data_IF_399633509662
#
_entry.id   IF_399633509662
#
_cell.length_a   1.000
_cell.length_b   1.000
_cell.length_c   1.000
_cell.angle_alpha   90.00
_cell.angle_beta   90.00
_cell.angle_gamma   90.00
#
_symmetry.space_group_name_H-M   'P 1'
#
loop_
_entity.id
_entity.type
_entity.pdbx_description
1 polymer ?
#
# COMPACT_ATOMS: atom_id res chain seq x y z
N UNK A 1 14.94 12.82 -7.07
CA UNK A 1 13.82 12.80 -7.53
C UNK A 1 13.26 13.03 -9.31
N UNK A 2 13.85 14.44 -9.51
CA UNK A 2 13.20 14.32 -11.09
C UNK A 2 14.58 13.59 -11.59
N UNK A 3 16.11 12.99 -11.10
CA UNK A 3 16.73 12.08 -11.99
C UNK A 3 16.02 10.78 -12.02
N UNK A 4 14.88 10.31 -11.17
CA UNK A 4 14.50 9.19 -10.90
C UNK A 4 12.93 8.63 -12.03
N UNK A 5 12.70 9.95 -12.40
CA UNK A 5 11.32 10.90 -13.32
C UNK A 5 11.86 10.18 -14.51
N UNK A 6 13.08 11.52 -15.02
CA UNK A 6 13.92 11.12 -16.16
C UNK A 6 14.32 9.85 -16.27
N UNK A 7 15.06 9.47 -15.70
CA UNK A 7 15.68 8.18 -15.94
C UNK A 7 14.03 6.76 -16.00
N UNK A 8 13.42 7.14 -15.78
CA UNK A 8 12.20 5.98 -15.60
C UNK A 8 11.41 6.48 -16.88
N UNK A 9 12.15 7.48 -17.52
CA UNK A 9 11.02 7.97 -18.98
C UNK A 9 11.99 7.95 -20.10
N UNK A 10 13.48 8.25 -20.00
CA UNK A 10 14.65 8.01 -20.82
C UNK A 10 14.80 6.24 -21.31
N UNK A 11 14.38 5.37 -20.33
CA UNK A 11 14.14 4.09 -20.63
C UNK A 11 13.42 3.73 -21.66
N UNK A 12 14.69 3.10 -23.20
CA UNK A 12 13.86 3.14 -24.15
C UNK A 12 12.93 1.69 -23.84
N UNK A 13 11.41 2.30 -24.00
CA UNK A 13 10.76 0.70 -24.49
C UNK A 13 11.12 0.58 -26.16
N UNK A 14 12.54 -0.38 -26.18
CA UNK A 14 12.66 -0.15 -27.56
C UNK A 14 12.31 -1.22 -28.21
N UNK A 15 11.02 -2.02 -27.54
CA UNK A 15 11.20 -3.25 -28.50
C UNK A 15 9.87 -3.31 -29.23
N UNK A 16 9.16 -1.88 -28.84
CA UNK A 16 8.05 -2.61 -29.81
C UNK A 16 7.31 -0.90 -29.68
N UNK A 17 6.82 -0.38 -31.33
CA UNK A 17 5.91 0.63 -31.47
C UNK A 17 6.76 1.93 -31.17
N UNK A 18 7.73 2.37 -32.36
CA UNK A 18 8.60 3.47 -31.88
C UNK A 18 7.81 4.86 -32.58
N UNK A 19 6.46 4.87 -32.87
CA UNK A 19 5.47 5.98 -32.82
C UNK A 19 5.34 6.46 -31.85
N UNK A 20 4.47 5.55 -31.19
CA UNK A 20 3.78 5.91 -29.81
C UNK A 20 4.33 6.40 -28.83
N UNK A 21 5.98 5.67 -28.53
CA UNK A 21 6.91 6.21 -28.24
C UNK A 21 7.39 7.41 -27.96
N UNK A 22 7.88 7.68 -28.85
CA UNK A 22 7.95 9.79 -29.05
C UNK A 22 6.93 10.56 -28.63
N UNK A 23 5.83 10.59 -29.23
CA UNK A 23 4.79 11.01 -28.47
C UNK A 23 4.29 11.02 -27.02
N UNK A 24 4.90 9.85 -26.13
CA UNK A 24 4.79 9.81 -24.78
C UNK A 24 6.13 10.11 -24.49
N UNK A 25 6.91 10.16 -25.10
CA UNK A 25 8.63 10.81 -24.61
C UNK A 25 8.23 12.58 -24.71
N UNK A 26 7.29 13.21 -25.54
CA UNK A 26 7.15 14.74 -25.46
C UNK A 26 6.21 14.67 -24.80
N UNK A 27 5.10 14.10 -24.56
CA UNK A 27 4.38 14.28 -23.20
C UNK A 27 5.11 14.28 -21.72
N UNK A 28 6.02 13.59 -21.70
CA UNK A 28 7.08 13.50 -20.58
C UNK A 28 8.06 14.82 -20.38
N UNK A 29 8.42 15.56 -21.87
CA UNK A 29 9.65 15.63 -21.47
C UNK A 29 8.89 17.50 -21.41
N UNK A 30 7.71 17.77 -21.76
CA UNK A 30 7.12 18.78 -21.35
C UNK A 30 6.67 18.97 -20.13
N UNK A 31 6.19 17.87 -19.34
CA UNK A 31 5.88 18.08 -17.81
C UNK A 31 7.21 17.98 -17.35
N UNK A 32 8.50 17.62 -17.68
CA UNK A 32 10.00 17.93 -17.07
C UNK A 32 10.32 18.90 -17.15
N UNK A 33 9.98 19.94 -18.19
CA UNK A 33 10.54 21.49 -18.37
C UNK A 33 9.46 22.17 -17.41
N UNK A 34 8.01 22.07 -17.28
CA UNK A 34 7.47 22.89 -16.64
C UNK A 34 7.94 22.30 -15.18
N UNK A 35 8.25 21.45 -14.43
CA UNK A 35 8.47 21.08 -12.80
C UNK A 35 10.20 21.97 -13.05
N UNK A 36 10.99 22.15 -14.00
CA UNK A 36 12.06 22.40 -13.55
C UNK A 36 11.78 24.30 -13.55
N UNK A 37 10.67 24.77 -14.71
CA UNK A 37 10.67 26.07 -13.99
C UNK A 37 9.85 26.81 -12.82
N UNK A 38 9.75 25.48 -12.15
CA UNK A 38 8.82 25.89 -11.08
C UNK A 38 9.27 26.33 -9.91
N UNK A 39 9.89 27.10 -8.64
CA UNK A 39 10.55 27.35 -7.48
C UNK A 39 10.19 27.41 -6.19
N UNK A 40 10.28 26.57 -5.67
CA UNK A 40 9.97 26.50 -4.13
C UNK A 40 9.39 24.87 -4.09
N UNK A 41 9.57 24.33 -2.55
CA UNK A 41 9.45 22.71 -2.67
C UNK A 41 8.29 22.37 -2.61
N UNK A 42 7.46 23.13 -1.74
CA UNK A 42 5.77 22.70 -1.72
C UNK A 42 4.76 23.44 -2.88
N UNK A 43 5.40 24.41 -3.81
CA UNK A 43 4.83 24.70 -4.94
C UNK A 43 4.85 23.68 -5.84
N UNK A 44 6.28 23.06 -6.06
CA UNK A 44 6.93 22.13 -6.75
C UNK A 44 6.49 20.91 -6.56
N UNK A 45 5.51 20.38 -5.26
CA UNK A 45 5.58 19.31 -4.87
C UNK A 45 3.44 19.38 -5.22
N UNK A 46 2.90 20.03 -5.05
CA UNK A 46 1.43 20.41 -5.72
C UNK A 46 1.38 20.41 -7.03
N UNK A 47 2.37 20.60 -7.92
CA UNK A 47 2.15 20.77 -9.08
C UNK A 47 2.59 19.33 -9.79
N UNK A 48 3.69 18.86 -9.39
CA UNK A 48 4.38 17.37 -9.29
C UNK A 48 3.13 16.44 -9.66
N UNK A 49 2.30 16.80 -8.62
CA UNK A 49 1.09 15.10 -8.15
C UNK A 49 0.24 15.98 -10.00
N UNK A 50 0.21 17.00 -10.03
CA UNK A 50 -0.97 16.90 -10.74
C UNK A 50 -0.49 16.68 -11.98
N UNK A 51 0.98 17.11 -12.55
CA UNK A 51 1.85 16.47 -13.74
C UNK A 51 1.90 15.08 -14.00
N UNK A 52 2.58 14.11 -12.71
CA UNK A 52 2.27 13.02 -12.45
C UNK A 52 1.39 12.37 -13.15
N UNK A 53 0.16 12.88 -12.52
CA UNK A 53 -1.28 12.44 -12.89
C UNK A 53 -1.40 12.43 -14.04
N UNK A 54 -1.63 13.82 -14.74
CA UNK A 54 -1.67 14.11 -16.47
C UNK A 54 -0.59 13.29 -17.48
N UNK A 55 0.35 12.57 -16.68
CA UNK A 55 1.49 12.09 -17.67
C UNK A 55 1.26 10.58 -17.47
N UNK A 56 0.62 10.01 -16.39
CA UNK A 56 0.09 8.62 -15.83
C UNK A 56 -1.28 8.61 -17.01
N UNK A 57 -1.98 9.60 -16.90
CA UNK A 57 -3.31 9.28 -17.69
C UNK A 57 -2.91 9.33 -19.29
N UNK A 58 -2.25 9.78 -19.54
CA UNK A 58 -1.84 10.31 -21.24
C UNK A 58 -1.32 8.99 -21.60
N UNK A 59 0.14 8.75 -20.83
CA UNK A 59 0.96 8.03 -21.64
C UNK A 59 0.62 6.25 -21.18
N UNK A 60 0.25 5.99 -19.90
CA UNK A 60 -0.33 4.38 -19.48
C UNK A 60 -0.97 4.02 -20.71
N UNK A 61 -2.36 4.25 -21.68
CA UNK A 61 -3.18 3.77 -21.93
C UNK A 61 -3.02 3.87 -23.96
N UNK A 62 -1.75 4.48 -24.50
CA UNK A 62 -0.78 4.76 -25.09
C UNK A 62 0.28 3.64 -25.21
N UNK A 63 0.74 3.26 -24.23
CA UNK A 63 2.11 2.34 -23.92
C UNK A 63 0.86 0.97 -24.03
N UNK A 64 -0.28 0.61 -23.28
CA UNK A 64 -0.83 -0.41 -23.40
C UNK A 64 -1.05 -0.91 -24.82
N UNK A 65 -1.75 -0.13 -25.53
CA UNK A 65 -2.19 0.04 -26.88
C UNK A 65 -0.76 -0.78 -28.01
N UNK A 66 -0.09 0.41 -27.49
CA UNK A 66 1.30 -0.17 -28.05
C UNK A 66 2.25 -1.33 -28.10
N UNK A 67 2.28 -1.86 -26.77
CA UNK A 67 2.62 -3.39 -26.67
C UNK A 67 1.28 -3.80 -26.68
N UNK A 68 0.21 -3.74 -26.83
CA UNK A 68 -0.55 -4.66 -27.32
C UNK A 68 -0.74 -5.58 -25.58
N UNK A 69 -0.91 -4.96 -24.77
CA UNK A 69 -0.62 -5.57 -23.54
C UNK A 69 -2.14 -5.50 -22.07
N UNK A 70 -2.76 -4.97 -23.08
CA UNK A 70 -4.33 -4.56 -22.86
C UNK A 70 -5.43 -6.38 -22.33
N UNK A 71 -4.66 -7.40 -23.31
CA UNK A 71 -5.08 -8.83 -22.43
C UNK A 71 -4.25 -9.68 -22.57
N UNK A 72 -3.84 -10.18 -22.09
CA UNK A 72 -2.82 -10.91 -21.88
C UNK A 72 -2.65 -12.47 -21.35
N UNK A 73 -2.42 -13.51 -22.39
CA UNK A 73 -2.50 -15.16 -21.29
C UNK A 73 -1.53 -15.49 -21.59
N UNK A 74 -0.90 -16.35 -20.27
CA UNK A 74 -0.30 -17.09 -20.05
C UNK A 74 0.50 -18.00 -19.32
N UNK A 75 1.14 -18.87 -18.81
CA UNK A 75 1.53 -18.83 -17.87
C UNK A 75 1.51 -18.36 -16.37
N UNK A 76 1.51 -19.08 -15.53
CA UNK A 76 0.88 -18.14 -14.05
C UNK A 76 1.91 -16.73 -13.84
N UNK A 77 3.06 -16.99 -14.02
CA UNK A 77 4.61 -16.42 -13.57
C UNK A 77 4.50 -15.14 -14.68
N UNK A 78 4.01 -15.50 -15.64
CA UNK A 78 4.17 -14.48 -17.51
C UNK A 78 3.24 -13.13 -17.00
N UNK A 79 2.09 -13.61 -16.13
CA UNK A 79 0.74 -12.36 -15.91
C UNK A 79 0.98 -11.74 -14.78
N UNK A 80 1.51 -12.88 -13.47
CA UNK A 80 1.35 -12.27 -12.35
C UNK A 80 3.18 -11.15 -11.73
N UNK A 81 3.88 -11.17 -12.47
CA UNK A 81 5.08 -10.35 -12.05
C UNK A 81 5.11 -9.68 -13.44
N UNK A 82 4.23 -8.42 -12.97
CA UNK A 82 4.51 -7.45 -13.90
C UNK A 82 5.04 -5.83 -13.17
N UNK A 83 5.81 -6.31 -12.13
CA UNK A 83 5.76 -4.83 -11.27
C UNK A 83 7.90 -4.97 -11.67
N UNK A 84 8.73 -4.00 -12.24
CA UNK A 84 9.63 -3.33 -12.37
C UNK A 84 10.12 -1.92 -11.09
N UNK A 85 11.12 -2.93 -10.95
CA UNK A 85 11.63 -1.54 -9.35
C UNK A 85 12.54 -0.25 -9.88
N UNK A 86 12.01 0.52 -11.14
CA UNK A 86 12.56 1.31 -11.52
C UNK A 86 11.89 2.64 -10.89
N UNK A 87 10.75 2.80 -11.00
CA UNK A 87 10.15 3.95 -10.26
C UNK A 87 10.65 3.78 -8.51
N UNK A 88 11.19 5.16 -8.11
CA UNK A 88 11.28 4.97 -6.28
C UNK A 88 10.04 5.01 -5.95
N UNK A 89 9.35 5.00 -4.94
CA UNK A 89 7.78 5.07 -4.89
C UNK A 89 7.95 4.59 -3.13
N UNK A 90 6.97 5.22 -2.42
CA UNK A 90 6.87 4.69 -0.90
C UNK A 90 5.59 4.24 -0.81
N UNK A 91 4.46 3.73 -0.18
CA UNK A 91 3.75 3.39 0.10
C UNK A 91 3.31 2.58 1.58
N UNK A 92 1.63 3.69 1.98
CA UNK A 92 1.16 3.22 3.21
C UNK A 92 -0.26 1.96 2.52
N UNK A 93 0.05 0.82 3.54
CA UNK A 93 -1.49 0.54 3.62
C UNK A 93 -2.69 0.54 4.59
N UNK A 94 -3.40 0.09 4.48
CA UNK A 94 -4.48 0.26 5.24
C UNK A 94 -5.39 -1.75 4.77
N UNK A 95 -4.82 -3.00 5.49
CA UNK A 95 -5.02 -4.13 5.07
C UNK A 95 -6.48 -4.08 5.89
N UNK A 96 -7.64 -4.44 5.80
CA UNK A 96 -9.12 -4.87 6.17
C UNK A 96 -9.22 -5.79 5.84
N UNK A 97 -9.43 -6.77 6.49
CA UNK A 97 -10.08 -8.33 6.94
C UNK A 97 -11.72 -8.46 7.13
N UNK A 98 -12.46 -9.27 6.24
CA UNK A 98 -14.04 -8.94 6.50
C UNK A 98 -14.46 -10.27 5.37
N UNK A 99 -15.51 -10.13 6.10
CA UNK A 99 -16.68 -11.76 4.74
C UNK A 99 -16.40 -11.06 3.40
N UNK A 100 -15.89 -11.95 2.38
CA UNK A 100 -16.21 -11.47 0.61
C UNK A 100 -17.63 -10.59 0.65
N UNK A 101 -18.92 -11.12 0.73
CA UNK A 101 -20.23 -10.37 0.59
C UNK A 101 -20.31 -9.13 0.98
N UNK A 102 -19.03 -8.62 1.96
CA UNK A 102 -19.16 -7.06 2.22
C UNK A 102 -17.64 -6.42 1.79
N UNK A 103 -17.31 -6.84 0.82
CA UNK A 103 -16.13 -6.59 -0.13
C UNK A 103 -16.29 -5.18 -0.82
N UNK A 104 -16.98 -5.39 -1.42
CA UNK A 104 -17.58 -3.83 -2.41
C UNK A 104 -17.99 -3.08 -1.72
N UNK A 105 -18.78 -2.93 -0.77
CA UNK A 105 -19.10 -2.50 0.47
C UNK A 105 -17.99 -1.25 1.18
N UNK A 106 -17.02 -2.10 1.92
CA UNK A 106 -15.79 -1.64 2.54
C UNK A 106 -15.05 -0.96 1.52
N UNK A 107 -14.30 -1.61 0.37
CA UNK A 107 -13.79 -0.77 -0.88
C UNK A 107 -14.10 0.44 -0.70
N UNK A 108 -15.89 0.61 -0.76
CA UNK A 108 -16.65 1.86 -1.23
C UNK A 108 -16.34 2.79 0.25
N UNK A 109 -15.88 2.33 1.13
CA UNK A 109 -16.32 2.93 2.57
C UNK A 109 -14.69 3.50 2.75
N UNK A 110 -13.79 2.45 2.81
CA UNK A 110 -12.39 2.96 2.23
C UNK A 110 -11.70 4.09 1.33
N UNK A 111 -12.41 4.41 0.20
CA UNK A 111 -12.38 4.77 -0.69
C UNK A 111 -13.26 6.01 -0.68
N UNK A 112 -14.01 6.41 -0.38
CA UNK A 112 -14.92 7.60 -0.16
C UNK A 112 -13.83 8.13 1.11
N UNK A 113 -13.17 7.70 2.36
CA UNK A 113 -12.67 8.31 3.07
C UNK A 113 -11.11 8.69 2.61
N UNK A 114 -10.77 8.02 1.93
CA UNK A 114 -9.99 8.70 1.03
C UNK A 114 -9.60 9.91 0.15
N UNK A 115 -10.35 9.75 -0.42
CA UNK A 115 -11.40 10.86 -1.39
C UNK A 115 -11.69 11.96 -1.01
N UNK A 116 -12.40 12.06 -0.06
CA UNK A 116 -12.72 13.22 0.96
C UNK A 116 -11.67 14.01 1.88
N UNK A 117 -10.21 12.92 2.20
CA UNK A 117 -9.43 13.42 2.76
C UNK A 117 -8.74 14.17 1.91
N UNK A 118 -8.25 13.71 0.44
CA UNK A 118 -7.36 14.04 -0.66
C UNK A 118 -8.25 15.83 -1.18
N UNK A 119 -9.39 15.39 -1.04
CA UNK A 119 -10.02 16.59 -1.40
C UNK A 119 -9.95 17.62 -0.60
N UNK A 120 -10.15 17.74 1.10
CA UNK A 120 -9.88 18.62 2.19
C UNK A 120 -8.31 19.12 1.96
N UNK A 121 -7.71 17.99 1.60
CA UNK A 121 -5.83 18.67 2.12
C UNK A 121 -5.41 19.48 0.53
N UNK A 122 -6.38 19.37 -0.42
CA UNK A 122 -6.36 20.27 -1.77
C UNK A 122 -6.84 21.32 -1.83
N UNK A 123 -7.84 21.58 -0.88
CA UNK A 123 -8.51 22.91 -0.42
C UNK A 123 -7.37 23.84 0.56
N UNK A 124 -6.62 23.32 0.53
CA UNK A 124 -5.83 24.04 1.51
C UNK A 124 -4.63 24.04 0.84
N UNK A 125 -4.45 23.53 -0.39
CA UNK A 125 -2.91 23.53 -0.99
C UNK A 125 -2.17 22.38 -0.51
N UNK A 126 -2.71 21.57 0.04
CA UNK A 126 -1.61 20.14 0.38
C UNK A 126 -1.84 19.35 -0.35
N UNK A 127 -0.68 18.66 -0.84
CA UNK A 127 -0.72 17.28 -1.33
C UNK A 127 0.22 16.48 -1.17
N UNK A 128 -0.17 15.94 -0.12
CA UNK A 128 0.71 15.06 0.93
C UNK A 128 0.74 13.34 0.25
N UNK A 129 -0.27 13.19 -0.87
CA UNK A 129 -0.44 11.60 -1.48
C UNK A 129 -0.38 12.52 -3.35
N UNK A 130 0.47 11.79 -3.63
CA UNK A 130 1.08 12.09 -5.46
C UNK A 130 1.78 11.05 -5.98
N UNK A 131 1.48 9.83 -5.76
CA UNK A 131 1.41 8.62 -6.66
C UNK A 131 -0.15 8.12 -6.67
N UNK A 132 -0.10 6.87 -7.27
CA UNK A 132 -1.62 6.18 -7.89
C UNK A 132 -2.11 5.66 -6.31
N UNK A 133 -3.31 5.19 -6.05
CA UNK A 133 -3.59 4.11 -4.96
C UNK A 133 -3.66 2.65 -5.78
N UNK A 134 -3.33 1.55 -5.56
CA UNK A 134 -3.17 0.63 -5.38
C UNK A 134 -4.38 -0.11 -5.21
N UNK A 135 -5.11 -1.01 -5.24
CA UNK A 135 -6.10 -2.25 -4.60
C UNK A 135 -5.82 -3.59 -4.69
N UNK A 136 -6.08 -4.47 -3.73
CA UNK A 136 -6.19 -5.78 -4.42
C UNK A 136 -6.39 -6.55 -2.94
N UNK A 137 -7.18 -7.61 -3.59
CA UNK A 137 -8.05 -8.55 -2.60
C UNK A 137 -7.42 -10.22 -2.98
N UNK A 138 -7.25 -10.43 -1.77
CA UNK A 138 -6.90 -12.11 -1.16
C UNK A 138 -7.54 -12.53 0.04
N UNK A 139 -7.54 -14.54 -0.53
CA UNK A 139 -8.06 -15.14 0.28
C UNK A 139 -7.39 -15.03 2.07
N UNK A 140 -7.43 -15.38 2.88
CA UNK A 140 -6.80 -15.41 4.05
C UNK A 140 -6.10 -16.33 4.71
N UNK A 141 -4.55 -16.74 4.94
CA UNK A 141 -4.08 -17.71 5.13
C UNK A 141 -4.91 -19.03 6.08
N UNK A 142 -5.27 -19.70 5.51
CA UNK A 142 -5.92 -20.93 6.19
C UNK A 142 -5.29 -22.09 5.86
N UNK A 143 -4.99 -22.90 7.41
CA UNK A 143 -4.31 -23.74 7.72
C UNK A 143 -5.01 -25.32 6.21
N UNK A 144 -6.28 -25.50 5.43
CA UNK A 144 -7.03 -26.17 4.90
C UNK A 144 -6.08 -26.16 3.51
N UNK A 145 -5.72 -24.88 2.92
CA UNK A 145 -4.53 -24.90 1.83
C UNK A 145 -3.46 -25.76 1.76
N UNK A 146 -3.25 -25.74 2.52
CA UNK A 146 -1.83 -26.54 2.84
C UNK A 146 -1.80 -28.09 3.32
N UNK A 147 -3.16 -28.29 3.22
CA UNK A 147 -3.27 -30.17 3.65
C UNK A 147 -2.69 -30.30 4.45
N UNK A 148 -2.05 -29.93 5.63
CA UNK A 148 -1.28 -30.51 6.95
C UNK A 148 -1.92 -29.62 8.05
N UNK A 149 -2.34 -30.47 8.89
CA UNK A 149 -3.54 -29.62 10.28
C UNK A 149 -2.52 -28.75 11.17
N UNK A 150 -3.66 -27.47 11.87
CA UNK A 150 -2.14 -26.81 12.79
C UNK A 150 -1.36 -25.84 11.21
N UNK A 151 -0.99 -26.31 9.99
CA UNK A 151 -0.01 -25.09 9.72
C UNK A 151 -0.31 -23.93 9.00
N UNK A 152 -0.93 -22.98 9.90
CA UNK A 152 -1.18 -21.65 9.53
C UNK A 152 -0.09 -20.48 9.99
N UNK A 153 0.50 -19.73 9.10
CA UNK A 153 1.48 -18.71 10.06
C UNK A 153 0.78 -17.87 10.59
N UNK A 154 2.14 -17.78 11.97
CA UNK A 154 1.68 -17.23 13.96
C UNK A 154 1.11 -15.88 13.25
N UNK A 155 1.84 -14.72 12.43
CA UNK A 155 1.76 -13.46 12.59
C UNK A 155 1.54 -12.48 10.77
N UNK A 156 1.06 -13.11 10.14
CA UNK A 156 0.32 -12.69 9.07
C UNK A 156 -1.00 -11.82 9.08
N UNK A 157 -0.82 -10.75 8.25
CA UNK A 157 -2.57 -9.83 8.23
C UNK A 157 -3.27 -10.93 8.09
N UNK A 158 -3.11 -12.19 7.09
CA UNK A 158 -4.38 -12.78 6.45
C UNK A 158 -4.40 -13.86 7.90
N UNK A 159 -3.75 -14.34 8.90
CA UNK A 159 -4.18 -14.84 10.13
C UNK A 159 -5.31 -14.78 10.97
N UNK A 160 -6.33 -15.12 11.07
CA UNK A 160 -7.18 -15.19 11.46
C UNK A 160 -7.77 -16.25 12.31
N UNK A 161 -7.39 -16.47 13.92
CA UNK A 161 -7.76 -17.87 14.51
C UNK A 161 -9.38 -18.39 13.99
N UNK A 162 -9.42 -19.76 14.56
CA UNK A 162 -10.84 -20.82 13.70
C UNK A 162 -12.03 -19.96 14.67
N UNK A 163 -11.96 -19.61 15.79
CA UNK A 163 -13.03 -19.23 16.76
C UNK A 163 -13.14 -17.78 16.10
N UNK A 164 -12.43 -16.87 15.66
CA UNK A 164 -13.08 -15.54 15.33
C UNK A 164 -13.24 -15.80 14.03
N UNK A 165 -13.21 -16.52 12.86
CA UNK A 165 -13.84 -17.10 11.66
C UNK A 165 -14.87 -17.77 11.84
N UNK A 166 -14.91 -18.67 12.52
CA UNK A 166 -16.62 -18.98 12.88
C UNK A 166 -17.53 -18.12 13.81
N UNK A 167 -17.64 -17.24 14.24
CA UNK A 167 -17.97 -16.23 14.33
C UNK A 167 -18.70 -15.08 13.84
N UNK A 168 -17.32 -14.56 13.11
CA UNK A 168 -17.40 -13.71 11.79
C UNK A 168 -17.81 -13.54 10.12
N UNK A 169 -17.62 -15.19 10.28
CA UNK A 169 -17.82 -15.18 9.00
C UNK A 169 -16.52 -15.00 8.15
N UNK A 170 -15.27 -14.34 8.47
CA UNK A 170 -14.14 -13.71 7.87
C UNK A 170 -13.57 -14.46 7.23
N UNK A 171 -13.44 -14.41 5.39
CA UNK A 171 -13.02 -15.30 4.91
C UNK A 171 -11.87 -14.39 3.15
N UNK A 172 -12.17 -13.19 3.35
CA UNK A 172 -11.33 -12.41 2.48
C UNK A 172 -10.34 -11.47 3.26
N UNK A 173 -9.49 -10.74 3.04
CA UNK A 173 -8.86 -9.28 3.12
C UNK A 173 -8.32 -8.43 1.83
N UNK A 174 -8.86 -7.17 1.96
CA UNK A 174 -8.06 -6.58 0.77
C UNK A 174 -7.32 -5.49 1.61
N UNK A 175 -6.21 -5.06 0.53
CA UNK A 175 -5.28 -3.62 0.88
C UNK A 175 -5.82 -2.73 0.36
N UNK A 176 -5.71 -1.45 0.68
CA UNK A 176 -5.66 -0.56 -0.04
C UNK A 176 -4.42 0.77 0.50
N UNK A 177 -3.82 0.40 -1.04
CA UNK A 177 -2.40 0.91 -0.68
C UNK A 177 -2.17 2.59 -1.46
N UNK A 178 -1.66 3.47 -0.65
CA UNK A 178 -1.76 4.84 -0.68
C UNK A 178 -0.17 5.57 -1.35
N UNK A 179 0.03 5.38 -2.36
CA UNK A 179 1.36 5.46 -3.13
C UNK A 179 1.96 7.24 -2.84
N UNK A 180 3.12 7.37 -2.93
CA UNK A 180 3.46 8.93 -2.43
C UNK A 180 5.51 8.50 -2.90
N UNK A 181 6.00 9.59 -3.37
CA UNK A 181 7.13 9.79 -3.62
C UNK A 181 7.55 10.31 -1.93
N UNK A 182 9.36 9.50 -2.41
CA UNK A 182 9.82 9.75 -1.17
C UNK A 182 10.12 11.55 -0.40
N UNK A 183 9.95 11.57 0.72
CA UNK A 183 10.10 12.94 1.11
C UNK A 183 8.95 13.51 1.09
N UNK A 184 7.89 13.20 -0.15
CA UNK A 184 6.40 14.03 -0.05
C UNK A 184 6.05 14.51 1.86
N UNK A 185 5.61 16.04 1.56
CA UNK A 185 5.67 16.94 2.58
C UNK A 185 4.34 16.47 3.53
N UNK A 186 4.10 16.01 4.46
CA UNK A 186 2.69 15.99 5.55
C UNK A 186 2.19 14.63 5.14
N UNK A 187 3.10 13.69 4.49
CA UNK A 187 2.40 12.24 4.44
C UNK A 187 2.20 11.36 5.47
N UNK A 188 2.82 11.51 6.34
CA UNK A 188 2.63 10.79 7.89
C UNK A 188 1.74 11.28 8.06
N UNK A 189 1.11 12.60 8.19
CA UNK A 189 -0.15 13.06 9.17
C UNK A 189 -1.23 12.68 8.49
N UNK A 190 -1.28 12.79 7.20
CA UNK A 190 -2.35 12.33 5.91
C UNK A 190 -2.45 10.95 6.09
N UNK A 191 -1.27 10.00 6.12
CA UNK A 191 -1.35 8.71 6.79
C UNK A 191 -1.63 8.20 7.40
N UNK A 192 -1.69 9.06 8.91
CA UNK A 192 -2.07 9.15 10.61
C UNK A 192 -4.01 9.17 10.64
N UNK A 193 -4.02 10.00 9.78
CA UNK A 193 -5.16 10.72 9.47
C UNK A 193 -6.63 9.94 8.81
N UNK A 194 -6.02 9.11 8.01
CA UNK A 194 -6.50 7.77 7.00
C UNK A 194 -6.61 6.96 8.06
N UNK A 195 -5.60 6.34 8.25
CA UNK A 195 -5.54 4.86 9.38
C UNK A 195 -7.09 5.55 10.44
N UNK A 196 -6.63 6.80 11.09
CA UNK A 196 -7.63 6.35 12.34
C UNK A 196 -8.81 6.77 11.79
N UNK A 197 -9.49 7.17 10.64
CA UNK A 197 -10.85 7.49 9.83
C UNK A 197 -11.12 5.97 9.41
N UNK A 198 -10.28 5.23 8.95
CA UNK A 198 -10.71 3.69 8.89
C UNK A 198 -11.17 2.96 9.77
N UNK A 199 -10.23 3.04 11.19
CA UNK A 199 -10.53 2.22 12.67
C UNK A 199 -11.60 3.10 12.80
N UNK A 200 -11.97 4.05 12.87
CA UNK A 200 -13.69 4.60 13.53
C UNK A 200 -14.71 4.46 12.87
N UNK A 201 -14.43 3.18 11.59
CA UNK A 201 -15.75 3.18 10.58
C UNK A 201 -16.36 1.76 11.50
N UNK A 202 -17.77 1.63 11.92
CA UNK A 202 -18.41 0.79 11.82
C UNK A 202 -18.21 -0.47 11.09
N UNK A 203 -17.81 -0.28 9.85
CA UNK A 203 -18.06 -1.27 8.48
C UNK A 203 -16.48 -2.07 8.78
N UNK A 204 -15.73 -1.40 9.60
CA UNK A 204 -14.71 -1.93 9.08
C UNK A 204 -13.77 -2.18 10.72
N UNK A 205 -14.34 -2.79 11.96
CA UNK A 205 -14.71 -2.64 12.89
C UNK A 205 -15.71 -4.25 13.59
N UNK A 206 -14.89 -4.65 14.85
CA UNK A 206 -16.02 -5.31 15.43
C UNK A 206 -15.94 -6.37 14.39
N UNK A 207 -17.05 -7.42 14.13
CA UNK A 207 -17.67 -8.29 13.50
C UNK A 207 -17.13 -8.09 12.06
N UNK A 208 -17.58 -6.93 11.73
CA UNK A 208 -17.83 -6.64 10.00
C UNK A 208 -16.67 -6.57 9.62
N UNK A 209 -15.55 -6.12 10.04
CA UNK A 209 -14.32 -6.36 9.65
C UNK A 209 -13.01 -5.75 10.37
N UNK A 210 -12.06 -6.45 10.29
CA UNK A 210 -10.77 -5.27 11.26
C UNK A 210 -9.47 -4.84 10.46
N UNK A 211 -9.12 -3.56 10.90
CA UNK A 211 -8.17 -2.84 10.27
C UNK A 211 -6.30 -3.27 10.54
N UNK A 212 -5.61 -4.25 9.47
CA UNK A 212 -4.59 -4.69 10.35
C UNK A 212 -2.98 -3.81 8.94
N UNK A 213 -2.49 -3.88 9.93
CA UNK A 213 -0.96 -3.29 8.90
C UNK A 213 -0.39 -4.38 8.07
N UNK A 214 -0.08 -4.04 6.94
CA UNK A 214 0.51 -4.77 5.62
C UNK A 214 2.59 -4.98 6.25
N UNK A 215 2.59 -5.78 6.99
CA UNK A 215 4.24 -6.00 7.69
C UNK A 215 5.23 -5.42 6.62
N UNK A 216 4.75 -5.52 5.06
CA UNK A 216 5.88 -5.12 4.64
C UNK A 216 6.08 -3.29 3.94
N UNK A 217 5.16 -2.49 4.67
CA UNK A 217 4.66 -1.66 4.12
C UNK A 217 5.07 -0.65 5.45
N UNK A 218 5.35 0.57 5.69
CA UNK A 218 5.45 1.61 6.71
C UNK A 218 3.31 1.11 7.43
N UNK A 219 3.72 1.17 8.55
CA UNK A 219 2.31 1.30 9.68
C UNK A 219 2.53 2.14 11.00
N UNK A 220 1.75 1.87 11.85
CA UNK A 220 1.60 2.76 13.25
C UNK A 220 2.12 3.86 13.10
N UNK A 221 1.56 4.59 12.38
CA UNK A 221 2.01 6.33 11.92
C UNK A 221 1.24 7.32 13.19
N UNK A 222 2.21 7.74 13.68
CA UNK A 222 2.30 9.27 14.71
C UNK A 222 2.78 10.06 14.21
N UNK A 223 2.60 11.46 15.33
CA UNK A 223 3.90 12.48 15.21
C UNK A 223 4.76 12.73 14.88
N UNK A 224 5.49 11.01 15.46
CA UNK A 224 6.87 10.97 15.20
C UNK A 224 7.21 9.85 13.89
N UNK A 225 6.27 9.89 13.39
CA UNK A 225 6.88 9.17 11.53
C UNK A 225 5.93 7.98 12.21
N UNK A 226 6.64 6.81 11.10
CA UNK A 226 5.42 5.21 11.21
C UNK A 226 6.95 5.00 12.15
N UNK A 227 5.80 3.80 12.33
CA UNK A 227 6.38 2.43 13.55
C UNK A 227 6.81 3.03 14.74
N UNK A 228 5.50 3.93 15.22
CA UNK A 228 5.47 4.96 16.90
C UNK A 228 4.61 4.97 17.27
N UNK A 229 3.68 4.50 16.52
CA UNK A 229 2.08 4.18 17.56
C UNK A 229 1.86 3.06 18.18
N UNK A 230 2.14 3.24 19.18
CA UNK A 230 2.48 1.92 20.40
C UNK A 230 0.86 1.67 20.52
N UNK A 231 -0.10 3.01 20.73
CA UNK A 231 -2.00 2.46 20.80
C UNK A 231 -1.92 1.35 19.54
N UNK A 232 -2.13 2.06 18.47
CA UNK A 232 -2.30 1.14 17.50
C UNK A 232 -1.80 -0.49 17.69
N UNK A 233 -0.26 -0.09 17.53
CA UNK A 233 0.11 -1.96 17.74
C UNK A 233 0.10 -2.48 19.11
N UNK A 234 -0.67 -2.10 20.21
CA UNK A 234 -1.25 -3.20 21.31
C UNK A 234 -2.82 -3.07 20.70
N UNK A 235 -3.62 -2.62 20.31
CA UNK A 235 -4.26 -3.08 19.26
C UNK A 235 -4.32 -4.05 18.22
N UNK A 236 -3.42 -3.97 17.92
CA UNK A 236 -3.08 -4.97 16.52
C UNK A 236 -2.71 -6.59 17.08
N UNK A 237 -1.66 -6.59 18.10
CA UNK A 237 -1.51 -7.60 18.52
C UNK A 237 -2.89 -8.42 19.22
N UNK A 238 -3.99 -7.98 19.69
CA UNK A 238 -5.44 -8.20 20.37
C UNK A 238 -5.73 -9.15 19.37
N UNK A 239 -5.64 -8.73 17.88
CA UNK A 239 -6.12 -9.65 17.06
C UNK A 239 -5.59 -10.87 16.46
N UNK A 240 -4.21 -11.05 17.08
CA UNK A 240 -3.22 -12.27 17.00
C UNK A 240 -3.55 -13.11 18.21
N UNK A 241 -4.50 -14.15 18.66
CA UNK A 241 -4.20 -14.90 20.06
C UNK A 241 -2.73 -15.66 19.58
N UNK A 242 -2.32 -16.14 18.84
CA UNK A 242 -0.63 -16.58 18.89
C UNK A 242 0.38 -16.01 19.57
N UNK A 243 0.28 -14.35 19.26
CA UNK A 243 1.00 -12.91 19.52
C UNK A 243 2.54 -13.85 20.32
N UNK A 244 1.89 -13.83 21.98
CA UNK A 244 2.90 -14.35 22.86
C UNK A 244 3.40 -15.80 22.25
N UNK A 245 2.91 -16.51 22.26
CA UNK A 245 3.36 -18.23 21.74
C UNK A 245 4.35 -17.66 20.56
N UNK A 246 4.41 -16.85 19.67
CA UNK A 246 5.11 -16.98 18.70
C UNK A 246 6.40 -16.21 18.97
N UNK A 247 6.13 -14.92 19.77
CA UNK A 247 7.01 -14.22 20.55
C UNK A 247 8.52 -15.38 21.28
N UNK A 248 7.15 -16.52 22.17
CA UNK A 248 7.74 -16.60 23.20
C UNK A 248 8.92 -17.92 22.19
N UNK A 249 8.01 -18.68 21.16
CA UNK A 249 9.11 -19.35 20.33
C UNK A 249 10.62 -18.56 19.63
N UNK A 250 9.92 -17.58 18.81
CA UNK A 250 11.14 -16.67 18.46
C UNK A 250 12.38 -16.49 19.54
N UNK A 251 12.05 -16.32 21.08
CA UNK A 251 12.53 -15.89 22.11
C UNK A 251 13.90 -17.91 22.14
N UNK A 252 12.93 -18.83 22.51
CA UNK A 252 13.46 -20.07 22.16
C UNK A 252 13.97 -20.52 21.10
N UNK A 253 13.86 -19.99 19.99
CA UNK A 253 15.01 -20.49 18.78
C UNK A 253 16.23 -18.91 17.98
N UNK A 254 15.82 -18.31 19.17
CA UNK A 254 16.98 -16.96 19.07
C UNK A 254 16.94 -16.85 20.41
N UNK A 255 17.87 -17.00 21.42
CA UNK A 255 17.96 -16.70 22.77
C UNK A 255 19.16 -15.56 22.78
N UNK A 256 20.04 -15.34 21.95
CA UNK A 256 20.83 -14.85 21.73
C UNK A 256 20.47 -13.23 21.14
N UNK A 257 19.45 -13.25 20.50
CA UNK A 257 18.90 -12.53 19.88
C UNK A 257 19.38 -11.99 18.48
N UNK A 258 20.41 -12.92 17.60
CA UNK A 258 21.39 -12.65 16.63
C UNK A 258 20.29 -11.83 15.68
N UNK A 259 19.00 -12.23 15.80
CA UNK A 259 18.45 -12.15 14.42
C UNK A 259 17.07 -10.71 15.26
N UNK A 260 17.33 -10.21 16.44
CA UNK A 260 17.38 -8.56 17.29
C UNK A 260 17.10 -7.63 16.60
N UNK A 261 16.66 -6.26 16.39
CA UNK A 261 16.64 -5.25 16.14
C UNK A 261 16.19 -4.79 16.85
N UNK A 262 15.93 -3.06 17.51
CA UNK A 262 15.51 -2.08 17.84
C UNK A 262 14.10 -1.96 17.89
N UNK A 263 13.96 -2.17 16.53
CA UNK A 263 12.43 -2.10 15.56
C UNK A 263 11.67 -3.72 15.72
N UNK A 264 12.42 -4.50 15.72
CA UNK A 264 11.72 -5.87 15.56
C UNK A 264 11.26 -6.13 17.40
N UNK A 265 12.22 -5.49 18.07
CA UNK A 265 11.62 -5.61 19.69
C UNK A 265 10.45 -4.72 20.12
N UNK A 266 10.44 -3.52 19.85
CA UNK A 266 9.24 -2.70 19.62
C UNK A 266 8.24 -3.64 18.62
N UNK A 267 8.52 -3.54 17.91
CA UNK A 267 7.14 -4.46 17.05
C UNK A 267 6.58 -5.64 17.92
N UNK A 268 7.22 -6.22 18.32
CA UNK A 268 7.07 -7.54 19.22
C UNK A 268 6.56 -6.94 20.79
N UNK A 269 6.81 -5.96 21.01
CA UNK A 269 6.64 -5.67 22.37
C UNK A 269 7.75 -6.22 23.53
N UNK A 270 8.79 -6.13 23.33
CA UNK A 270 10.33 -6.72 23.78
C UNK A 270 10.58 -5.86 24.65
#
# INVERSE_FOLDING_TARGET
FLESIAKWVERPFTDGAPGVLSEAASDVAEVTQRIKEDVGLAKAQSKLTVYYDELQAKTLPKMNKAYECEDLWGKSHNVNLFVNADLKIRSMAVTVVCKLDNLQRNVNVTWTLLRDLIEAKREKGEYPMNGQIEWRAMMLDEGKYVGIDGSTPALTSGSIDAATIERTGWDVMFVIEVVHFPRTVGFEAFAKEYLDQCRARPELSGDEGCVLPEWSKPFAPSDKGFWTDDAYMAEVRKHFPQWDAAVAAMDKYDPVGLYATSFNKWLLGK
#
